data_IF_824077084621
#
_entry.id   IF_824077084621
#
_cell.length_a   1.000
_cell.length_b   1.000
_cell.length_c   1.000
_cell.angle_alpha   90.00
_cell.angle_beta   90.00
_cell.angle_gamma   90.00
#
_symmetry.space_group_name_H-M   'P 1'
#
loop_
_entity.id
_entity.type
_entity.pdbx_description
1 polymer ?
#
# COMPACT_ATOMS: atom_id res chain seq x y z
N UNK A 1 9.67 -6.31 -2.81
CA UNK A 1 9.69 -7.35 -2.65
C UNK A 1 9.55 -8.13 -1.40
N UNK A 2 8.50 -8.93 -1.22
CA UNK A 2 8.09 -9.39 -0.42
C UNK A 2 7.92 -11.18 -0.24
N UNK A 3 8.61 -11.96 0.21
CA UNK A 3 8.24 -13.35 0.04
C UNK A 3 6.90 -13.38 0.83
N UNK A 4 5.89 -13.99 -0.20
CA UNK A 4 4.30 -14.16 0.19
C UNK A 4 4.00 -14.52 1.46
N UNK A 5 3.30 -14.01 2.35
CA UNK A 5 2.83 -14.61 3.90
C UNK A 5 2.30 -16.33 4.04
N UNK A 6 1.93 -16.74 2.83
CA UNK A 6 1.73 -17.64 3.07
C UNK A 6 2.06 -18.72 2.10
N UNK A 7 3.01 -18.26 1.66
CA UNK A 7 4.04 -19.28 0.59
C UNK A 7 5.31 -18.28 0.33
N UNK A 8 6.22 -19.14 1.40
CA UNK A 8 7.60 -17.58 0.88
C UNK A 8 8.71 -18.36 -0.24
N UNK A 9 8.14 -19.07 -0.86
CA UNK A 9 8.73 -19.57 -2.28
C UNK A 9 8.18 -18.76 -3.39
N UNK A 10 7.29 -17.87 -3.25
CA UNK A 10 7.06 -16.72 -4.16
C UNK A 10 6.97 -15.38 -3.89
N UNK A 11 8.23 -14.65 -4.98
CA UNK A 11 8.52 -13.42 -4.46
C UNK A 11 7.26 -12.36 -5.06
N UNK A 12 7.11 -11.68 -4.60
CA UNK A 12 6.10 -10.34 -4.89
C UNK A 12 6.34 -8.68 -5.00
N UNK A 13 6.14 -8.11 -5.92
CA UNK A 13 6.62 -6.89 -6.01
C UNK A 13 5.22 -5.96 -5.98
N UNK A 14 4.92 -5.33 -4.94
CA UNK A 14 3.67 -4.63 -4.69
C UNK A 14 4.24 -3.05 -4.46
N UNK A 15 3.89 -2.00 -4.13
CA UNK A 15 3.51 -0.77 -3.89
C UNK A 15 3.65 -0.63 -2.37
N UNK A 16 4.23 0.12 -1.27
CA UNK A 16 3.57 0.55 -0.44
C UNK A 16 2.99 2.04 -0.19
N UNK A 17 1.73 1.94 0.06
CA UNK A 17 0.48 2.81 -0.21
C UNK A 17 0.37 3.69 1.27
N UNK A 18 0.18 3.02 2.32
CA UNK A 18 0.48 3.63 3.25
C UNK A 18 1.21 2.55 4.33
N UNK A 19 1.93 3.41 5.26
CA UNK A 19 2.68 2.83 6.81
C UNK A 19 1.97 3.51 7.64
N UNK A 20 2.29 2.67 8.97
CA UNK A 20 2.05 2.73 10.26
C UNK A 20 1.69 4.36 10.55
N UNK A 21 0.38 4.25 11.45
CA UNK A 21 -0.23 5.52 12.12
C UNK A 21 -1.29 6.29 10.63
N UNK A 22 -0.82 5.49 9.43
CA UNK A 22 -1.79 6.33 8.31
C UNK A 22 -3.21 5.54 8.05
N UNK A 23 -4.08 6.33 7.81
CA UNK A 23 -5.50 5.59 7.21
C UNK A 23 -5.25 5.76 6.16
N UNK A 24 -6.08 4.34 5.38
CA UNK A 24 -5.87 4.37 3.55
C UNK A 24 -7.81 3.90 3.24
N UNK A 25 -8.40 4.55 2.36
CA UNK A 25 -9.38 4.07 2.06
C UNK A 25 -9.45 4.30 0.49
N UNK A 26 -9.94 3.07 -0.14
CA UNK A 26 -10.38 3.35 -1.41
C UNK A 26 -11.91 3.63 -1.57
N UNK A 27 -12.43 4.56 -2.80
CA UNK A 27 -13.49 4.86 -3.12
C UNK A 27 -13.24 5.62 -4.13
N UNK A 28 -14.60 5.86 -5.10
CA UNK A 28 -14.75 6.52 -6.42
C UNK A 28 -13.26 6.36 -7.46
N UNK A 29 -12.82 5.03 -7.92
CA UNK A 29 -11.40 5.20 -7.92
C UNK A 29 -10.53 5.83 -7.83
N UNK A 30 -10.40 6.17 -6.95
CA UNK A 30 -9.50 6.92 -5.83
C UNK A 30 -8.63 6.03 -4.55
N UNK A 31 -7.31 6.16 -4.25
CA UNK A 31 -6.60 6.12 -2.87
C UNK A 31 -6.75 7.20 -2.48
N UNK A 32 -7.10 7.20 -1.31
CA UNK A 32 -6.91 8.22 -0.08
C UNK A 32 -5.85 7.87 0.82
N UNK A 33 -5.26 8.26 1.26
CA UNK A 33 -4.24 8.57 2.53
C UNK A 33 -4.34 9.80 3.31
N UNK A 34 -5.18 9.22 4.73
CA UNK A 34 -5.03 10.24 5.86
C UNK A 34 -6.05 11.32 4.89
N UNK A 35 -7.41 11.02 4.10
CA UNK A 35 -8.39 11.86 3.31
C UNK A 35 -8.04 12.41 2.50
N UNK A 36 -6.30 12.39 1.89
CA UNK A 36 -5.58 13.13 0.62
C UNK A 36 -5.78 11.81 0.02
N UNK A 37 -5.87 12.27 -1.29
CA UNK A 37 -6.27 11.30 -2.47
C UNK A 37 -4.62 11.40 -2.88
N UNK A 38 -4.16 10.26 -3.47
CA UNK A 38 -2.85 10.35 -3.56
C UNK A 38 -2.93 10.32 -5.16
N UNK A 39 -1.95 10.70 -6.01
CA UNK A 39 -1.73 10.95 -7.32
C UNK A 39 -0.82 9.19 -7.43
N UNK A 40 -1.64 8.73 -8.68
CA UNK A 40 -1.03 7.36 -8.98
C UNK A 40 -0.64 7.57 -10.53
N UNK A 41 0.29 7.97 -10.87
CA UNK A 41 0.41 8.51 -12.61
C UNK A 41 0.83 6.93 -12.97
N UNK A 42 1.21 6.18 -12.49
CA UNK A 42 1.64 4.33 -12.55
C UNK A 42 0.90 3.48 -12.75
N UNK A 43 -0.84 4.05 -12.34
CA UNK A 43 -1.54 2.81 -12.66
C UNK A 43 -2.74 3.61 -13.61
N UNK A 44 -3.15 1.96 -14.39
CA UNK A 44 -3.94 2.19 -15.31
C UNK A 44 -5.98 2.78 -15.21
N UNK A 45 -6.43 4.08 -15.60
CA UNK A 45 -7.69 4.11 -15.45
C UNK A 45 -8.76 3.03 -15.08
N UNK A 46 -9.20 3.22 -14.60
CA UNK A 46 -10.42 1.44 -14.20
C UNK A 46 -11.10 1.46 -12.91
N UNK A 47 -11.45 0.47 -12.66
CA UNK A 47 -12.24 0.24 -11.33
C UNK A 47 -11.78 -0.08 -10.41
N UNK A 48 -11.44 0.45 -9.56
CA UNK A 48 -10.55 0.19 -8.19
C UNK A 48 -11.77 -0.20 -6.74
N UNK A 49 -11.70 -2.21 -6.38
CA UNK A 49 -12.61 -2.47 -5.65
C UNK A 49 -12.63 -1.63 -4.58
N UNK A 50 -13.37 -1.29 -3.89
CA UNK A 50 -13.50 -0.17 -2.62
C UNK A 50 -12.89 -1.33 -1.48
N UNK A 51 -12.43 -0.08 -0.85
CA UNK A 51 -11.55 -0.89 0.26
C UNK A 51 -11.28 0.36 1.92
N UNK A 52 -11.02 -0.47 3.05
CA UNK A 52 -11.58 0.72 3.77
C UNK A 52 -12.94 1.36 4.30
N UNK A 53 -12.29 2.07 5.46
CA UNK A 53 -11.17 3.11 6.22
C UNK A 53 -10.56 1.82 6.69
N UNK A 54 -9.14 1.83 6.62
CA UNK A 54 -8.50 0.82 7.87
C UNK A 54 -7.12 1.54 8.50
N UNK A 55 -6.70 1.63 8.98
CA UNK A 55 -5.76 2.42 10.10
C UNK A 55 -4.31 1.57 10.07
N UNK A 56 -2.87 1.93 9.17
CA UNK A 56 -2.51 0.67 9.34
C UNK A 56 -1.38 1.14 11.16
N UNK A 57 -1.78 -0.37 11.58
CA UNK A 57 -0.66 -0.04 13.01
C UNK A 57 0.65 -0.23 12.86
N UNK A 58 1.62 -0.04 14.04
CA UNK A 58 3.08 -0.47 13.80
C UNK A 58 3.60 -1.13 13.43
N UNK A 59 4.45 -1.43 13.28
CA UNK A 59 4.99 -2.45 12.30
C UNK A 59 4.57 -3.15 11.45
N UNK A 60 3.37 -2.62 10.33
CA UNK A 60 3.11 -2.89 9.17
C UNK A 60 3.06 -1.99 8.07
N UNK A 61 2.82 -2.20 6.91
CA UNK A 61 2.62 -1.15 5.76
C UNK A 61 0.88 -2.12 5.24
N UNK A 62 0.41 -1.18 4.37
CA UNK A 62 -0.78 -1.22 3.29
C UNK A 62 0.12 -1.33 1.81
N UNK A 63 -0.17 -2.27 1.27
CA UNK A 63 0.66 -2.44 -0.46
C UNK A 63 -0.57 -2.70 -1.29
N UNK A 64 -0.15 -2.28 -2.56
CA UNK A 64 -1.32 -2.38 -3.60
C UNK A 64 -0.05 -2.84 -5.12
N UNK A 65 -1.23 -3.44 -5.87
CA UNK A 65 -0.47 -3.88 -7.61
C UNK A 65 -0.42 -2.64 -7.75
N UNK A 66 0.14 -2.38 -8.56
CA UNK A 66 -0.04 -1.69 -9.98
C UNK A 66 -1.44 -1.73 -11.04
N UNK A 67 -1.29 -2.72 -11.07
CA UNK A 67 -2.30 -3.53 -11.88
C UNK A 67 -4.06 -3.90 -10.66
N UNK A 68 -4.27 -2.86 -10.52
CA UNK A 68 -5.75 -2.81 -9.58
C UNK A 68 -6.72 -3.86 -9.14
N UNK A 69 -7.04 -4.54 -10.67
CA UNK A 69 -8.21 -5.01 -10.71
C UNK A 69 -7.32 -7.17 -10.79
N UNK A 70 -6.20 -7.08 -10.73
CA UNK A 70 -5.74 -8.80 -11.07
C UNK A 70 -4.62 -8.64 -10.06
N UNK A 71 -4.57 -7.89 -9.11
CA UNK A 71 -3.77 -7.56 -7.83
C UNK A 71 -3.91 -7.95 -6.65
N UNK A 72 -4.20 -9.52 -6.04
CA UNK A 72 -3.80 -10.08 -4.94
C UNK A 72 -2.88 -9.10 -4.32
N UNK A 73 -3.51 -8.55 -2.79
CA UNK A 73 -2.87 -7.56 -2.10
C UNK A 73 -3.13 -7.32 -1.13
N UNK A 74 -2.96 -6.11 -0.48
CA UNK A 74 -3.09 -6.12 0.97
C UNK A 74 -5.35 -5.88 1.29
N UNK A 75 -5.71 -5.40 0.21
CA UNK A 75 -6.68 -5.58 -0.08
C UNK A 75 -7.47 -6.92 0.02
N UNK A 76 -7.16 -7.98 -0.39
CA UNK A 76 -7.23 -9.76 0.39
C UNK A 76 -6.64 -10.42 1.40
N UNK A 77 -5.75 -10.20 1.20
CA UNK A 77 -4.60 -10.89 2.26
C UNK A 77 -4.29 -10.31 3.64
N UNK A 78 -4.74 -8.68 3.71
CA UNK A 78 -4.53 -8.02 4.94
C UNK A 78 -3.08 -7.40 4.88
N UNK A 79 -2.59 -6.31 5.82
CA UNK A 79 -1.56 -5.82 6.23
C UNK A 79 -0.20 -6.77 6.41
N UNK A 80 0.52 -6.35 5.62
CA UNK A 80 2.32 -6.24 5.57
C UNK A 80 3.10 -6.22 6.32
N UNK A 81 3.59 -7.51 7.03
CA UNK A 81 4.88 -6.96 8.19
C UNK A 81 5.87 -6.13 7.71
N UNK A 82 5.87 -4.92 8.07
CA UNK A 82 7.54 -4.25 7.65
C UNK A 82 8.86 -5.35 7.64
N UNK A 83 9.04 -6.08 8.33
CA UNK A 83 10.25 -6.96 8.45
C UNK A 83 9.84 -8.26 7.27
N UNK A 84 9.18 -8.40 6.65
CA UNK A 84 8.50 -9.11 5.40
C UNK A 84 9.43 -8.77 4.12
N UNK A 85 9.15 -7.12 4.39
CA UNK A 85 10.09 -6.24 3.00
C UNK A 85 11.57 -6.75 3.33
N UNK A 86 11.61 -7.53 1.89
CA UNK A 86 13.19 -8.08 1.48
C UNK A 86 13.95 -6.61 0.55
N UNK A 87 14.53 -6.11 1.92
CA UNK A 87 15.29 -4.93 1.08
C UNK A 87 15.90 -4.32 -0.25
N UNK A 88 15.89 -3.54 -0.69
CA UNK A 88 15.90 -2.69 -1.56
C UNK A 88 15.93 -3.44 -3.34
N UNK A 89 14.93 -4.06 -3.36
CA UNK A 89 14.37 -4.16 -4.85
C UNK A 89 12.72 -3.02 -4.53
N UNK A 90 13.49 -2.10 -5.04
CA UNK A 90 12.63 -0.62 -5.52
C UNK A 90 11.60 -0.55 -4.50
N UNK A 91 11.60 -0.36 -3.53
CA UNK A 91 10.39 0.35 -2.45
C UNK A 91 9.93 1.30 -3.30
N UNK A 92 8.85 1.75 -4.24
CA UNK A 92 8.59 2.66 -5.12
C UNK A 92 7.37 3.40 -4.29
N UNK A 93 7.97 3.98 -2.97
CA UNK A 93 7.43 4.60 -2.21
C UNK A 93 7.04 6.18 -2.63
N UNK A 94 5.36 6.28 -3.29
CA UNK A 94 5.50 7.21 -4.03
C UNK A 94 4.37 7.98 -3.25
N UNK A 95 4.22 9.56 -3.40
CA UNK A 95 5.17 10.47 -3.13
C UNK A 95 5.81 10.89 -2.04
N UNK A 96 7.16 11.19 -2.49
CA UNK A 96 8.10 11.36 -0.87
C UNK A 96 7.87 12.62 -0.41
N UNK A 97 6.70 13.49 -0.55
CA UNK A 97 6.35 14.77 0.21
C UNK A 97 5.51 14.46 1.51
N UNK A 98 5.08 13.20 2.02
CA UNK A 98 4.30 13.38 3.26
C UNK A 98 4.66 13.31 4.70
N UNK A 99 5.87 13.37 4.78
CA UNK A 99 6.45 14.20 6.03
C UNK A 99 6.32 15.14 6.78
N UNK A 100 4.67 15.70 6.87
CA UNK A 100 4.76 16.74 7.52
C UNK A 100 5.30 16.25 9.53
N UNK A 101 6.42 16.25 9.91
CA UNK A 101 6.91 16.20 11.42
C UNK A 101 6.01 17.16 11.71
N UNK A 102 4.42 16.82 12.77
CA UNK A 102 4.02 17.50 13.66
C UNK A 102 4.32 17.00 15.05
N UNK A 103 6.23 17.73 15.47
CA UNK A 103 6.78 18.01 16.80
C UNK A 103 6.05 19.61 17.17
N UNK A 104 4.90 19.28 18.27
CA UNK A 104 4.52 19.84 19.16
C UNK A 104 3.97 19.42 20.51
#
# INVERSE_FOLDING_TARGET
>A
MFAFPMDTKRTFIKRVIAVEGEKVELRDNKVFVNEKVIQEPYVKPGDYPPFGPEVVPEGKVFVLGDNRRQSEDSREWGLLPKNYLLGKAWLLYYPFQRFRFFGQ
#
